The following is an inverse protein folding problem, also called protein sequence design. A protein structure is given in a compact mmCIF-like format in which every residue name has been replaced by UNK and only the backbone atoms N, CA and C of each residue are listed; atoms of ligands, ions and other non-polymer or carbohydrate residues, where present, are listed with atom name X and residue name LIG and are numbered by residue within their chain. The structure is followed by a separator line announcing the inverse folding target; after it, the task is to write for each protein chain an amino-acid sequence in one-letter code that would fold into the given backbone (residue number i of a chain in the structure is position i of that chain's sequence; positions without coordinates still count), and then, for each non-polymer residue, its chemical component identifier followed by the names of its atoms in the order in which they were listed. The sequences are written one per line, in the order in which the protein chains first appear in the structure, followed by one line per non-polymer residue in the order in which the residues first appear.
data_IF_220080611626
#
_entry.id   IF_220080611626
#
_cell.length_a   1.000
_cell.length_b   1.000
_cell.length_c   1.000
_cell.angle_alpha   90.00
_cell.angle_beta   90.00
_cell.angle_gamma   90.00
#
_symmetry.space_group_name_H-M   'P 1'
#
loop_
_entity.id
_entity.type
_entity.pdbx_description
1 polymer ?
#
# COMPACT_ATOMS: atom_id res chain seq x y z
N UNK A 1 -4.22 -18.64 19.85
CA UNK A 1 -3.44 -17.21 19.19
C UNK A 1 -4.26 -16.55 17.86
N UNK A 2 -5.40 -16.82 17.42
CA UNK A 2 -5.75 -16.26 16.56
C UNK A 2 -6.73 -15.16 16.88
N UNK A 3 -6.66 -14.68 18.11
CA UNK A 3 -7.71 -13.73 17.79
C UNK A 3 -6.90 -12.25 18.61
N UNK A 4 -5.78 -12.52 19.12
CA UNK A 4 -4.76 -11.79 19.22
C UNK A 4 -4.61 -10.35 18.00
N UNK A 5 -4.44 -10.65 16.06
CA UNK A 5 -4.46 -9.53 15.85
C UNK A 5 -5.69 -9.16 15.43
N UNK A 6 -7.20 -9.40 15.89
CA UNK A 6 -8.22 -9.17 15.71
C UNK A 6 -8.38 -7.68 17.10
N UNK A 7 -7.89 -8.62 17.97
CA UNK A 7 -7.65 -7.34 19.45
C UNK A 7 -6.99 -6.31 18.78
N UNK A 8 -5.64 -6.19 18.66
CA UNK A 8 -5.11 -4.87 18.87
C UNK A 8 -5.60 -4.27 17.55
N UNK A 9 -6.02 -4.60 16.51
CA UNK A 9 -7.19 -4.14 15.30
C UNK A 9 -8.20 -3.19 15.71
N UNK A 10 -9.09 -3.89 17.09
CA UNK A 10 -10.07 -3.03 17.35
C UNK A 10 -9.79 -2.02 18.75
N UNK A 11 -8.57 -2.21 19.37
CA UNK A 11 -7.95 -1.29 20.29
C UNK A 11 -7.41 -0.35 19.34
N UNK A 12 -6.81 -0.17 18.67
CA UNK A 12 -6.51 0.52 17.17
C UNK A 12 -7.67 1.36 17.05
N UNK A 13 -8.78 0.74 16.65
CA UNK A 13 -9.98 1.86 16.49
C UNK A 13 -10.65 2.12 17.27
N UNK A 14 -10.58 1.81 18.72
CA UNK A 14 -11.10 2.37 19.34
C UNK A 14 -10.48 3.46 19.95
N UNK A 15 -8.85 3.72 20.02
CA UNK A 15 -7.96 4.63 20.42
C UNK A 15 -8.66 5.90 18.87
N UNK A 16 -8.17 5.84 18.17
CA UNK A 16 -8.25 6.32 17.07
C UNK A 16 -9.67 7.35 16.74
N UNK A 17 -10.94 6.52 17.21
CA UNK A 17 -12.22 6.81 17.31
C UNK A 17 -12.61 7.73 18.67
N UNK A 18 -11.46 8.00 19.55
CA UNK A 18 -11.64 8.30 20.56
C UNK A 18 -10.62 9.52 20.35
N UNK A 19 -9.59 9.91 19.52
CA UNK A 19 -8.90 10.86 19.46
C UNK A 19 -9.72 11.77 18.51
N UNK A 20 -10.64 11.21 17.45
CA UNK A 20 -11.33 11.96 16.37
C UNK A 20 -12.49 12.61 17.08
N UNK A 21 -13.14 11.72 17.85
CA UNK A 21 -14.20 12.20 18.91
C UNK A 21 -13.59 13.81 20.05
N UNK A 22 -12.72 13.71 20.44
CA UNK A 22 -11.73 14.66 21.13
C UNK A 22 -11.58 15.80 19.92
N UNK A 23 -10.89 15.68 18.42
CA UNK A 23 -10.99 16.64 18.10
C UNK A 23 -12.21 17.31 17.63
N UNK A 24 -13.77 16.49 17.41
CA UNK A 24 -14.79 17.47 16.85
C UNK A 24 -15.19 18.10 18.13
N UNK A 25 -14.28 18.27 19.37
CA UNK A 25 -14.51 19.17 20.11
C UNK A 25 -13.45 20.46 20.55
N UNK A 26 -12.39 20.70 19.39
CA UNK A 26 -11.18 21.63 19.34
C UNK A 26 -11.79 22.32 18.67
N UNK A 27 -11.65 23.97 19.30
CA UNK A 27 -11.76 24.89 18.74
C UNK A 27 -11.21 25.46 17.52
N UNK A 28 -11.58 25.76 16.55
CA UNK A 28 -11.37 26.43 15.47
C UNK A 28 -10.66 28.37 15.34
N UNK A 29 -9.36 27.97 14.37
CA UNK A 29 -8.64 29.48 14.13
C UNK A 29 -8.92 29.59 12.64
N UNK A 30 -8.51 30.95 12.15
CA UNK A 30 -8.64 30.92 10.77
C UNK A 30 -6.34 30.96 10.70
N UNK A 31 -6.22 29.92 10.05
CA UNK A 31 -4.53 30.38 9.82
C UNK A 31 -4.16 30.06 8.53
N UNK A 32 -2.90 30.57 7.85
CA UNK A 32 -2.60 30.76 6.75
C UNK A 32 -1.45 29.80 6.28
N UNK A 33 -1.65 28.39 5.34
CA UNK A 33 -0.52 28.31 4.53
C UNK A 33 0.61 28.48 4.04
N UNK A 34 1.56 28.40 4.28
CA UNK A 34 2.85 28.62 4.72
C UNK A 34 3.64 28.38 3.46
N UNK A 35 3.55 26.68 3.42
CA UNK A 35 4.10 25.64 2.58
C UNK A 35 3.36 25.21 1.62
N UNK A 36 3.39 24.15 0.68
CA UNK A 36 2.55 23.09 0.38
C UNK A 36 3.32 22.95 -0.95
N UNK A 37 4.25 21.55 -0.78
CA UNK A 37 5.12 21.07 -1.46
C UNK A 37 5.10 19.51 -1.61
N UNK A 38 5.73 18.38 -2.13
CA UNK A 38 5.67 17.17 -2.00
C UNK A 38 7.23 16.87 -1.19
N UNK A 39 6.87 16.60 -0.07
CA UNK A 39 8.40 15.92 0.70
C UNK A 39 8.74 14.40 -0.12
N UNK A 40 9.76 14.30 0.02
CA UNK A 40 10.17 12.92 -0.14
C UNK A 40 10.81 12.51 1.27
N UNK A 41 10.02 11.33 1.57
CA UNK A 41 10.59 10.92 3.24
C UNK A 41 10.97 9.61 3.18
N UNK A 42 11.95 9.31 3.89
CA UNK A 42 12.22 7.74 4.20
C UNK A 42 11.70 7.17 5.48
N UNK A 43 10.75 6.02 4.88
CA UNK A 43 9.90 5.31 5.72
C UNK A 43 10.46 4.12 6.40
N UNK A 44 10.58 3.52 7.95
CA UNK A 44 10.68 2.13 7.45
C UNK A 44 9.79 1.27 7.64
N UNK A 45 9.48 0.06 6.80
CA UNK A 45 8.55 -0.81 6.75
C UNK A 45 9.37 -2.25 7.35
N UNK A 46 8.31 -3.14 6.93
CA UNK A 46 8.87 -4.60 7.73
C UNK A 46 9.25 -5.08 6.39
N UNK A 47 10.55 -5.84 6.62
CA UNK A 47 10.86 -6.57 5.83
C UNK A 47 11.60 -7.70 6.01
N UNK A 48 10.92 -9.48 5.99
CA UNK A 48 11.34 -10.45 6.61
C UNK A 48 12.31 -11.09 6.04
N UNK A 49 12.88 -10.50 4.67
CA UNK A 49 13.88 -11.06 4.59
C UNK A 49 15.20 -10.70 5.06
N UNK A 50 15.33 -9.25 5.99
CA UNK A 50 16.54 -8.73 6.55
C UNK A 50 16.65 -9.33 8.27
N UNK A 51 17.87 -9.01 8.88
CA UNK A 51 18.01 -9.20 10.12
C UNK A 51 17.51 -8.86 10.89
N UNK A 52 17.28 -6.98 10.63
CA UNK A 52 16.95 -5.92 11.92
C UNK A 52 14.82 -6.16 11.18
N UNK A 53 14.65 -6.67 10.28
CA UNK A 53 13.21 -7.08 10.58
C UNK A 53 12.51 -5.90 9.65
N UNK A 54 13.24 -4.70 8.86
CA UNK A 54 12.84 -3.82 8.72
C UNK A 54 13.54 -3.05 7.29
N UNK A 55 12.28 -2.44 6.60
CA UNK A 55 13.76 -1.52 5.63
C UNK A 55 13.62 -0.04 5.98
N UNK A 56 14.16 0.96 4.40
CA UNK A 56 13.68 2.11 4.31
C UNK A 56 13.16 1.97 3.26
N UNK A 57 12.03 2.63 3.37
CA UNK A 57 11.04 2.92 1.64
C UNK A 57 11.38 4.56 1.81
N UNK A 58 11.60 5.04 0.26
CA UNK A 58 11.19 5.94 -0.17
C UNK A 58 9.49 6.48 -0.40
N UNK A 59 9.04 7.41 0.31
CA UNK A 59 7.69 7.62 -0.14
C UNK A 59 7.07 8.94 -0.09
N UNK A 60 6.94 9.67 -0.93
CA UNK A 60 6.20 11.19 -1.31
C UNK A 60 5.04 11.57 -0.30
N UNK A 61 5.38 12.44 0.72
CA UNK A 61 3.71 13.20 1.39
C UNK A 61 3.62 14.63 1.09
N UNK A 62 2.65 14.48 1.29
CA UNK A 62 1.73 15.89 0.91
C UNK A 62 2.62 17.16 2.16
N UNK A 63 3.51 17.72 2.07
CA UNK A 63 4.18 18.50 3.20
C UNK A 63 3.28 20.34 2.93
N UNK A 64 2.46 20.06 4.05
CA UNK A 64 1.53 21.51 4.15
C UNK A 64 2.07 21.61 5.38
N UNK A 65 2.44 22.72 5.51
CA UNK A 65 2.59 23.76 6.80
C UNK A 65 2.11 24.74 6.39
N UNK A 66 1.30 24.95 8.00
CA UNK A 66 0.18 26.25 7.97
C UNK A 66 0.38 27.05 9.36
N UNK A 67 0.58 28.32 9.23
CA UNK A 67 0.87 29.12 11.01
C UNK A 67 -0.76 29.52 11.10
N UNK A 68 -1.22 29.89 12.54
CA UNK A 68 -1.97 30.08 13.29
C UNK A 68 -1.88 30.75 14.42
N UNK A 69 -2.97 31.08 15.06
CA UNK A 69 -3.00 32.37 16.38
C UNK A 69 -4.03 31.45 17.32
N UNK A 70 -2.97 30.72 18.72
CA UNK A 70 -4.01 30.15 19.19
C UNK A 70 -3.77 30.41 20.65
N UNK A 71 -5.08 31.18 21.87
CA UNK A 71 -4.63 31.89 22.85
C UNK A 71 -3.38 33.10 22.89
N UNK A 72 -2.89 33.79 21.64
CA UNK A 72 -2.75 35.07 21.33
C UNK A 72 -1.41 34.59 21.19
N UNK A 73 -0.58 33.33 20.81
CA UNK A 73 0.44 32.78 20.40
C UNK A 73 0.14 32.51 18.95
N UNK A 74 1.38 33.07 17.96
CA UNK A 74 1.58 32.31 16.30
C UNK A 74 2.12 31.06 17.24
N UNK A 75 2.04 30.05 16.40
CA UNK A 75 1.65 28.40 16.06
C UNK A 75 2.18 28.02 14.63
N UNK A 76 2.51 27.49 13.91
CA UNK A 76 2.55 26.45 12.98
C UNK A 76 2.46 24.31 12.80
N UNK A 77 2.06 23.75 12.45
CA UNK A 77 1.14 22.84 12.27
C UNK A 77 1.75 22.26 10.81
N UNK A 78 1.78 21.15 10.09
CA UNK A 78 2.24 20.67 9.39
C UNK A 78 1.50 19.17 9.52
N UNK A 79 0.14 19.37 9.95
CA UNK A 79 -0.67 17.60 10.03
C UNK A 79 -1.92 18.55 9.29
N UNK A 80 -2.17 17.61 8.43
CA UNK A 80 -3.13 18.28 7.60
C UNK A 80 -4.66 17.00 8.14
N UNK A 81 -4.84 16.07 8.33
CA UNK A 81 -5.98 15.35 9.05
C UNK A 81 -5.42 14.28 10.15
N UNK A 82 -6.40 14.20 10.98
CA UNK A 82 -6.24 12.86 12.22
C UNK A 82 -5.72 11.65 12.13
N UNK A 83 -5.89 11.17 10.61
CA UNK A 83 -5.36 10.09 10.12
C UNK A 83 -4.02 9.78 10.22
N UNK A 84 -3.55 8.91 9.98
CA UNK A 84 -2.34 8.25 9.36
C UNK A 84 -1.63 8.10 7.94
N UNK A 85 -1.27 9.98 7.74
CA UNK A 85 -0.41 9.94 6.09
C UNK A 85 0.47 8.53 5.81
N UNK A 86 0.73 7.82 4.73
CA UNK A 86 1.13 6.49 4.03
C UNK A 86 2.26 6.99 3.60
N UNK A 87 2.29 7.88 2.68
CA UNK A 87 3.01 8.43 1.93
C UNK A 87 2.46 7.49 0.74
N UNK A 88 2.56 8.63 -0.71
CA UNK A 88 2.20 8.31 -1.94
C UNK A 88 1.00 7.98 -2.00
N UNK A 89 -0.58 8.86 -1.26
CA UNK A 89 -1.37 8.42 -1.29
C UNK A 89 -2.21 10.17 -1.55
N UNK A 90 -3.04 10.81 -2.15
CA UNK A 90 -3.80 11.60 -2.36
C UNK A 90 -2.57 13.11 -2.02
N UNK A 91 -1.64 13.17 -2.42
CA UNK A 91 -0.50 13.65 -2.18
C UNK A 91 -0.99 14.82 -3.25
N UNK A 92 -0.93 14.50 -4.85
CA UNK A 92 -1.41 15.50 -5.32
C UNK A 92 -3.08 16.24 -5.20
N UNK A 93 -3.78 15.66 -4.45
CA UNK A 93 -4.94 16.05 -4.06
C UNK A 93 -5.38 16.96 -3.00
N UNK A 94 -4.51 16.60 -1.57
CA UNK A 94 -3.67 17.55 -0.32
C UNK A 94 -3.49 18.84 -0.71
N UNK A 95 -2.39 18.51 -1.55
CA UNK A 95 -1.24 20.23 -2.20
C UNK A 95 -2.62 21.26 -3.02
N UNK A 96 -3.56 20.45 -3.36
CA UNK A 96 -4.01 21.26 -4.71
C UNK A 96 -5.54 21.80 -3.74
N UNK A 97 -5.61 21.15 -2.82
CA UNK A 97 -6.29 21.64 -1.75
C UNK A 97 -6.49 22.56 -0.70
N UNK A 98 -5.07 22.80 -0.29
CA UNK A 98 -3.96 23.26 0.23
C UNK A 98 -3.49 24.07 0.01
N UNK A 99 -2.79 24.77 -1.09
CA UNK A 99 -2.11 26.00 -1.69
C UNK A 99 -1.34 26.86 -0.71
N UNK A 100 -0.03 27.15 -1.11
CA UNK A 100 0.68 28.33 -0.20
C UNK A 100 0.03 29.32 -0.87
N UNK A 101 -0.32 30.32 0.41
CA UNK A 101 -0.86 31.65 1.06
C UNK A 101 -1.93 31.17 0.68
N UNK A 102 -2.95 30.10 0.86
CA UNK A 102 -4.24 29.92 1.09
C UNK A 102 -4.54 30.00 2.42
N UNK A 103 -5.52 30.88 2.74
CA UNK A 103 -6.57 30.66 4.08
C UNK A 103 -7.41 29.92 4.38
N UNK A 104 -7.04 28.95 5.38
CA UNK A 104 -7.44 27.70 5.85
C UNK A 104 -7.79 27.64 7.22
N UNK A 105 -9.11 26.67 7.75
CA UNK A 105 -9.35 26.77 9.05
C UNK A 105 -8.93 25.60 9.63
N UNK A 106 -8.29 26.18 10.98
CA UNK A 106 -7.19 25.20 11.74
C UNK A 106 -8.08 24.44 13.26
N UNK A 107 -7.93 23.32 13.13
CA UNK A 107 -8.77 22.84 14.53
C UNK A 107 -7.50 22.64 15.79
N UNK A 108 -7.39 23.24 16.18
CA UNK A 108 -6.08 23.39 17.83
C UNK A 108 -7.15 22.37 18.58
N UNK A 109 -5.98 21.95 19.89
CA UNK A 109 -6.19 21.21 20.90
C UNK A 109 -5.97 22.53 22.09
N UNK A 110 -7.06 22.58 22.65
CA UNK A 110 -7.33 23.82 23.65
C UNK A 110 -6.14 23.78 24.80
N UNK A 111 -6.05 22.40 25.29
CA UNK A 111 -4.81 22.13 26.22
C UNK A 111 -3.56 22.51 25.65
N UNK A 112 -3.76 21.44 24.46
CA UNK A 112 -1.89 21.36 23.38
C UNK A 112 -2.23 22.42 22.25
N UNK A 113 -2.04 23.75 22.37
CA UNK A 113 -2.49 24.62 20.77
C UNK A 113 -1.46 24.35 19.94
N UNK A 114 -0.04 23.38 20.20
CA UNK A 114 0.99 22.84 18.81
C UNK A 114 0.26 21.80 18.70
N UNK A 115 -0.90 21.13 18.89
CA UNK A 115 -1.15 19.95 18.21
C UNK A 115 -2.98 20.43 17.44
N UNK A 116 -2.35 20.58 16.05
CA UNK A 116 -3.60 21.08 15.01
C UNK A 116 -3.71 20.43 14.19
N UNK A 117 -4.57 20.31 13.46
CA UNK A 117 -5.21 19.31 11.81
C UNK A 117 -6.07 20.60 11.12
N UNK A 118 -5.56 20.36 9.74
CA UNK A 118 -6.32 21.09 8.86
C UNK A 118 -8.06 20.29 8.71
N UNK A 119 -8.18 18.80 8.97
CA UNK A 119 -9.28 17.86 8.76
C UNK A 119 -9.36 17.37 9.65
N UNK A 120 -10.13 17.48 10.84
CA UNK A 120 -10.84 16.85 12.05
C UNK A 120 -11.68 15.77 11.96
N UNK A 121 -11.80 15.28 10.75
CA UNK A 121 -12.95 14.37 10.16
C UNK A 121 -12.31 13.02 9.96
N UNK A 122 -12.56 11.75 10.54
CA UNK A 122 -11.96 10.41 9.80
C UNK A 122 -11.69 10.56 8.20
N UNK A 123 -10.68 10.01 7.96
CA UNK A 123 -10.44 9.62 6.32
C UNK A 123 -11.78 8.78 5.62
N UNK A 124 -12.86 9.27 4.74
CA UNK A 124 -13.60 8.13 4.33
C UNK A 124 -13.36 6.74 3.94
N UNK A 125 -11.91 6.79 3.82
CA UNK A 125 -11.74 5.07 3.12
C UNK A 125 -11.88 4.46 4.75
N UNK A 126 -11.51 5.02 5.64
CA UNK A 126 -11.15 3.95 7.20
C UNK A 126 -12.11 3.10 7.33
N UNK A 127 -13.40 3.42 7.03
CA UNK A 127 -14.98 2.87 7.11
C UNK A 127 -14.93 2.30 5.93
N UNK A 128 -14.68 2.05 4.83
CA UNK A 128 -14.38 1.21 3.75
C UNK A 128 -13.99 0.09 4.15
N UNK A 129 -12.69 0.20 4.55
CA UNK A 129 -11.54 -0.75 4.90
C UNK A 129 -11.72 -1.33 5.84
N UNK A 130 -12.34 -0.92 7.30
CA UNK A 130 -13.04 -1.76 8.28
C UNK A 130 -14.87 -2.45 8.23
N UNK A 131 -15.20 -1.93 6.88
CA UNK A 131 -16.52 -2.45 6.37
C UNK A 131 -15.98 -3.66 6.09
N UNK A 132 -15.25 -3.58 5.21
CA UNK A 132 -14.92 -4.40 3.72
C UNK A 132 -14.03 -5.59 4.78
N UNK A 133 -13.68 -5.51 5.59
CA UNK A 133 -12.90 -6.41 6.65
C UNK A 133 -13.73 -7.11 7.34
N UNK A 134 -14.67 -6.08 7.64
CA UNK A 134 -15.93 -6.71 8.56
C UNK A 134 -16.58 -7.72 7.61
N UNK A 135 -16.90 -7.23 7.01
CA UNK A 135 -17.73 -8.22 5.49
C UNK A 135 -17.34 -9.31 4.93
N UNK A 136 -15.85 -9.23 4.99
CA UNK A 136 -15.03 -10.27 4.51
C UNK A 136 -14.83 -11.52 6.28
N UNK A 137 -14.78 -10.82 7.22
CA UNK A 137 -14.92 -11.90 8.31
C UNK A 137 -15.88 -12.30 8.82
N UNK A 138 -17.54 -11.34 8.48
CA UNK A 138 -18.56 -11.80 9.15
C UNK A 138 -18.92 -13.32 7.48
N UNK A 139 -18.60 -12.91 6.61
CA UNK A 139 -18.81 -13.78 5.24
C UNK A 139 -17.66 -15.30 5.59
N UNK A 140 -16.94 -15.11 6.65
CA UNK A 140 -15.96 -16.12 6.55
C UNK A 140 -17.06 -17.08 7.54
N UNK A 141 -17.31 -15.77 8.90
CA UNK A 141 -17.83 -16.75 9.90
C UNK A 141 -19.49 -16.84 9.93
N UNK A 142 -20.07 -16.12 9.09
CA UNK A 142 -21.56 -16.38 8.78
C UNK A 142 -21.64 -18.09 7.83
N UNK A 143 -20.09 -17.75 7.13
CA UNK A 143 -20.12 -19.06 5.84
C UNK A 143 -19.72 -20.07 6.17
N UNK A 144 -18.69 -19.82 7.49
CA UNK A 144 -18.97 -21.29 8.09
C UNK A 144 -19.80 -21.89 9.13
N UNK A 145 -20.98 -20.83 9.53
CA UNK A 145 -21.88 -21.33 10.37
C UNK A 145 -23.13 -21.26 9.99
N UNK A 146 -23.24 -20.78 9.07
CA UNK A 146 -24.36 -20.87 8.00
C UNK A 146 -24.53 -21.41 6.45
N UNK A 147 -23.36 -21.10 6.23
CA UNK A 147 -23.80 -21.43 4.55
C UNK A 147 -22.76 -22.63 4.45
N UNK A 148 -22.08 -23.11 4.91
CA UNK A 148 -21.23 -24.58 5.13
C UNK A 148 -22.02 -25.73 5.47
N UNK A 149 -23.12 -25.56 6.46
CA UNK A 149 -23.87 -26.72 6.32
C UNK A 149 -24.91 -26.76 5.43
N UNK A 150 -25.43 -25.78 4.87
CA UNK A 150 -26.71 -26.09 3.73
C UNK A 150 -25.77 -26.01 2.48
N UNK A 151 -25.17 -25.43 2.14
CA UNK A 151 -24.20 -25.59 1.24
C UNK A 151 -23.57 -27.30 1.17
N UNK A 152 -22.98 -27.67 2.28
CA UNK A 152 -22.76 -29.45 2.28
C UNK A 152 -23.74 -29.82 2.26
N UNK A 153 -24.81 -29.69 2.94
CA UNK A 153 -26.27 -30.77 2.39
C UNK A 153 -26.34 -30.62 0.61
N UNK A 154 -26.55 -29.10 0.10
CA UNK A 154 -26.67 -29.32 -1.58
C UNK A 154 -25.91 -30.34 -2.57
N UNK A 155 -24.42 -29.76 -1.99
CA UNK A 155 -23.69 -30.49 -3.24
C UNK A 155 -23.29 -32.06 -2.39
N UNK A 156 -23.60 -32.32 -1.27
CA UNK A 156 -23.45 -33.47 -0.96
C UNK A 156 -24.29 -34.72 -1.59
N UNK A 157 -25.60 -33.73 -2.07
CA UNK A 157 -26.95 -34.82 -2.43
C UNK A 157 -26.13 -34.65 -4.67
N UNK A 158 -25.04 -34.19 -4.92
CA UNK A 158 -25.06 -34.31 -6.16
C UNK A 158 -23.84 -35.13 -6.59
N UNK A 159 -22.63 -34.85 -5.71
CA UNK A 159 -21.72 -35.40 -5.47
C UNK A 159 -21.05 -37.35 -4.95
N UNK A 160 -20.22 -37.88 -5.83
CA UNK A 160 -20.18 -38.88 -5.99
C UNK A 160 -19.54 -39.29 -3.83
N UNK A 161 -18.80 -38.55 -3.55
CA UNK A 161 -18.11 -39.06 -2.02
C UNK A 161 -18.86 -37.49 -1.47
N UNK A 162 -19.37 -37.52 -0.76
CA UNK A 162 -19.77 -36.41 0.05
C UNK A 162 -19.17 -35.74 1.46
N UNK A 163 -18.00 -36.84 1.95
CA UNK A 163 -16.26 -36.52 2.42
C UNK A 163 -15.67 -35.68 1.79
N UNK A 164 -15.62 -35.30 1.25
CA UNK A 164 -14.48 -33.91 0.23
C UNK A 164 -15.82 -33.01 0.44
N UNK A 165 -16.43 -32.93 0.12
CA UNK A 165 -17.75 -31.60 -0.20
C UNK A 165 -17.04 -30.15 0.30
N UNK A 166 -16.59 -30.25 1.58
CA UNK A 166 -15.70 -29.26 2.15
C UNK A 166 -14.41 -28.92 1.72
N UNK A 167 -13.64 -29.46 1.13
CA UNK A 167 -12.36 -29.69 0.07
C UNK A 167 -12.69 -28.81 -1.43
N UNK A 168 -13.92 -29.25 -1.73
CA UNK A 168 -14.24 -28.74 -2.90
C UNK A 168 -14.84 -27.19 -2.91
N UNK A 169 -15.68 -27.21 -1.89
CA UNK A 169 -16.37 -25.67 -1.49
C UNK A 169 -14.73 -24.75 -1.47
N UNK A 170 -13.65 -25.14 -0.32
CA UNK A 170 -12.90 -24.73 -0.01
C UNK A 170 -11.89 -24.04 -1.91
N UNK A 171 -11.44 -24.96 -2.60
CA UNK A 171 -10.76 -24.77 -3.54
C UNK A 171 -11.53 -23.98 -4.34
N UNK A 172 -12.86 -24.38 -4.36
CA UNK A 172 -13.50 -23.57 -5.59
C UNK A 172 -13.93 -21.96 -5.18
N UNK A 173 -13.94 -21.63 -3.74
CA UNK A 173 -13.80 -20.30 -2.91
C UNK A 173 -12.44 -19.56 -3.27
N UNK A 174 -11.37 -20.35 -3.34
CA UNK A 174 -10.15 -20.08 -3.39
C UNK A 174 -9.63 -19.38 -4.90
N UNK A 175 -10.24 -20.55 -5.76
CA UNK A 175 -9.97 -20.43 -7.38
C UNK A 175 -10.60 -18.84 -7.66
N UNK A 176 -11.97 -18.63 -6.96
CA UNK A 176 -12.91 -17.58 -7.52
C UNK A 176 -12.20 -16.15 -7.28
N UNK A 177 -11.48 -16.07 -5.57
CA UNK A 177 -10.55 -15.22 -5.05
C UNK A 177 -9.73 -15.06 -6.14
N UNK A 178 -8.97 -15.88 -6.29
CA UNK A 178 -7.79 -15.65 -7.36
C UNK A 178 -7.94 -15.21 -8.48
N UNK A 179 -9.10 -15.55 -8.98
CA UNK A 179 -9.70 -14.76 -10.26
C UNK A 179 -10.37 -13.39 -10.06
N UNK A 180 -11.10 -12.86 -9.31
CA UNK A 180 -10.71 -11.24 -9.26
C UNK A 180 -9.76 -10.68 -8.96
N UNK A 181 -8.60 -11.40 -8.10
CA UNK A 181 -7.43 -10.73 -7.87
C UNK A 181 -6.74 -10.62 -9.85
N UNK A 182 -6.78 -11.41 -10.32
CA UNK A 182 -6.27 -11.42 -11.69
C UNK A 182 -7.41 -10.61 -12.61
N UNK A 183 -8.70 -10.34 -12.49
CA UNK A 183 -9.32 -9.42 -13.17
C UNK A 183 -8.98 -7.91 -12.53
N UNK A 184 -8.74 -7.75 -11.05
CA UNK A 184 -8.20 -6.21 -10.52
C UNK A 184 -7.19 -5.87 -11.41
N UNK A 185 -5.83 -7.06 -11.24
CA UNK A 185 -4.55 -6.16 -12.29
C UNK A 185 -5.18 -6.25 -13.98
N UNK A 186 -5.52 -7.44 -14.41
CA UNK A 186 -5.62 -6.33 -15.60
C UNK A 186 -6.35 -5.61 -15.92
N UNK A 187 -6.98 -5.12 -14.76
CA UNK A 187 -7.67 -3.42 -15.10
C UNK A 187 -6.86 -2.84 -14.85
N UNK A 188 -6.23 -2.60 -13.54
CA UNK A 188 -5.36 -1.68 -13.40
C UNK A 188 -4.21 -1.52 -14.86
N UNK A 189 -3.61 -2.28 -15.23
CA UNK A 189 -2.68 -2.81 -16.29
C UNK A 189 -3.73 -2.13 -17.59
N UNK A 190 -4.22 -2.46 -17.99
CA UNK A 190 -5.37 -1.39 -19.02
C UNK A 190 -5.87 0.59 -18.81
N UNK A 191 -5.46 0.70 -17.30
CA UNK A 191 -5.88 1.99 -16.97
C UNK A 191 -4.66 2.02 -17.04
N UNK A 192 -3.23 1.91 -16.87
CA UNK A 192 -2.37 2.42 -16.78
C UNK A 192 -1.46 2.29 -18.51
N UNK A 193 -1.87 1.45 -19.67
CA UNK A 193 -2.01 1.88 -20.90
C UNK A 193 -2.15 3.31 -21.49
N UNK A 194 -3.21 3.74 -20.71
CA UNK A 194 -3.79 5.39 -21.25
C UNK A 194 -3.01 6.46 -19.98
N UNK A 195 -2.02 6.26 -19.43
CA UNK A 195 -1.93 7.01 -18.65
C UNK A 195 -0.71 8.06 -18.91
N UNK A 196 -0.77 9.56 -19.53
CA UNK A 196 -0.08 10.50 -19.46
C UNK A 196 1.48 10.55 -19.58
N UNK A 197 2.27 9.94 -20.67
CA UNK A 197 3.68 10.12 -20.40
C UNK A 197 4.30 11.37 -20.02
N UNK A 198 5.05 11.35 -19.18
CA UNK A 198 5.94 12.58 -19.03
C UNK A 198 7.29 12.05 -18.57
N UNK A 199 8.59 13.33 -19.34
CA UNK A 199 9.82 12.85 -19.28
C UNK A 199 10.25 12.76 -17.72
N UNK A 200 11.32 11.67 -17.21
CA UNK A 200 11.76 11.60 -16.33
C UNK A 200 13.22 11.45 -16.04
N UNK A 201 14.00 11.21 -14.85
CA UNK A 201 15.09 10.86 -14.68
C UNK A 201 15.60 9.75 -14.06
N UNK A 202 15.94 9.27 -13.95
CA UNK A 202 16.72 7.63 -13.15
C UNK A 202 17.80 8.18 -12.43
N UNK A 203 18.07 7.80 -10.96
CA UNK A 203 18.65 8.42 -10.43
C UNK A 203 19.42 6.58 -9.28
N UNK A 204 20.36 6.42 -9.39
CA UNK A 204 20.67 5.13 -8.45
C UNK A 204 21.55 6.17 -7.12
N UNK A 205 21.43 5.07 -6.08
CA UNK A 205 21.52 5.31 -4.93
C UNK A 205 22.77 4.89 -4.50
N UNK A 206 23.73 5.26 -3.12
CA UNK A 206 25.03 4.70 -3.18
C UNK A 206 24.40 3.44 -2.40
N UNK A 207 25.42 2.50 -2.22
CA UNK A 207 25.67 0.97 -1.75
C UNK A 207 25.20 0.94 -0.28
N UNK A 208 23.83 1.00 -0.14
CA UNK A 208 23.62 0.39 1.39
C UNK A 208 24.09 -0.98 1.77
N UNK A 209 25.00 -1.48 3.18
CA UNK A 209 25.07 -2.84 3.37
C UNK A 209 23.88 -2.87 4.52
N UNK A 210 23.40 -4.11 4.45
CA UNK A 210 22.73 -4.63 5.60
C UNK A 210 22.93 -6.30 5.69
N UNK A 211 22.37 -6.94 6.73
CA UNK A 211 22.08 -8.28 6.94
C UNK A 211 20.91 -8.57 6.62
N UNK A 212 20.69 -9.57 5.51
CA UNK A 212 19.92 -10.90 5.62
C UNK A 212 19.87 -11.38 6.64
N UNK A 213 17.75 -12.10 6.68
CA UNK A 213 17.24 -12.83 7.86
C UNK A 213 18.15 -13.83 8.07
N UNK A 214 18.08 -14.52 9.06
CA UNK A 214 18.74 -16.01 9.85
C UNK A 214 18.13 -17.08 9.19
N UNK A 215 19.06 -17.49 8.54
CA UNK A 215 18.61 -19.19 8.21
C UNK A 215 18.25 -19.72 9.52
N UNK A 216 17.34 -21.02 9.14
CA UNK A 216 16.62 -21.66 10.21
C UNK A 216 17.55 -22.03 11.03
N UNK A 217 18.94 -22.57 10.85
CA UNK A 217 19.92 -22.90 11.50
C UNK A 217 20.76 -21.84 12.33
N UNK A 218 19.15 -20.84 13.03
CA UNK A 218 20.15 -19.74 13.80
C UNK A 218 21.77 -19.10 13.97
N UNK A 219 22.16 -18.75 12.67
CA UNK A 219 23.32 -18.38 12.89
C UNK A 219 22.99 -16.43 12.09
N UNK A 220 24.13 -16.02 12.53
CA UNK A 220 23.93 -14.35 11.64
C UNK A 220 23.18 -14.07 10.64
N UNK A 221 22.59 -13.31 10.38
CA UNK A 221 22.92 -12.91 8.71
C UNK A 221 23.49 -12.77 7.89
N UNK A 222 23.71 -13.05 6.49
CA UNK A 222 25.07 -13.11 5.26
C UNK A 222 24.73 -11.53 5.29
N UNK A 223 25.94 -11.22 4.85
CA UNK A 223 25.74 -9.22 4.44
C UNK A 223 25.54 -9.64 3.03
N UNK A 224 24.61 -8.23 3.02
CA UNK A 224 24.11 -8.45 1.71
C UNK A 224 24.43 -6.80 1.37
N UNK A 225 24.36 -6.23 0.09
CA UNK A 225 24.81 -4.93 -0.65
C UNK A 225 23.51 -4.73 -1.17
N UNK A 226 23.08 -3.30 -1.27
CA UNK A 226 22.02 -2.98 -1.97
C UNK A 226 22.41 -2.12 -3.28
N UNK A 227 21.66 -1.90 -3.82
CA UNK A 227 21.39 -0.61 -4.50
C UNK A 227 20.11 -0.26 -5.20
N UNK A 228 19.84 0.63 -4.51
CA UNK A 228 18.37 1.16 -5.49
C UNK A 228 18.63 2.11 -6.54
N UNK A 229 17.55 1.70 -7.70
CA UNK A 229 16.73 2.57 -8.85
C UNK A 229 15.68 3.40 -8.69
N UNK A 230 15.57 4.61 -8.22
CA UNK A 230 14.66 5.42 -8.81
C UNK A 230 14.73 6.23 -9.52
N UNK A 231 13.57 7.07 -9.82
CA UNK A 231 13.46 8.06 -10.49
C UNK A 231 12.50 8.50 -10.59
N UNK A 232 12.33 10.72 -10.83
CA UNK A 232 12.10 11.08 -10.70
C UNK A 232 11.41 11.91 -12.30
N UNK A 233 9.89 12.39 -11.65
CA UNK A 233 9.38 13.15 -13.03
C UNK A 233 8.33 14.20 -12.02
N UNK A 234 8.51 15.43 -13.13
CA UNK A 234 7.05 16.76 -12.83
C UNK A 234 5.93 15.90 -13.45
N UNK A 235 4.74 16.13 -12.76
CA UNK A 235 3.31 16.40 -13.22
C UNK A 235 2.97 17.81 -12.25
N UNK A 236 2.27 18.83 -13.18
CA UNK A 236 1.85 19.62 -12.50
C UNK A 236 2.35 20.78 -11.87
N UNK A 237 3.27 20.86 -12.05
CA UNK A 237 4.84 21.29 -11.44
C UNK A 237 5.35 21.13 -10.35
N UNK A 238 4.69 19.53 -9.83
CA UNK A 238 5.44 18.80 -8.50
C UNK A 238 6.25 17.87 -8.69
N UNK A 239 7.64 17.94 -8.35
CA UNK A 239 8.25 16.76 -8.81
C UNK A 239 7.91 15.43 -7.73
N UNK A 240 7.98 14.49 -8.22
CA UNK A 240 7.40 13.22 -7.83
C UNK A 240 9.02 12.24 -7.77
N UNK A 241 9.05 11.20 -7.27
CA UNK A 241 10.24 10.24 -6.81
C UNK A 241 9.80 8.87 -6.51
N UNK A 242 9.90 8.16 -7.39
CA UNK A 242 9.77 6.87 -7.31
C UNK A 242 10.08 5.50 -7.37
N UNK A 243 10.32 4.50 -6.38
CA UNK A 243 11.48 3.11 -6.78
C UNK A 243 11.32 2.49 -7.86
N UNK A 244 11.80 1.99 -8.87
CA UNK A 244 11.32 0.82 -9.79
C UNK A 244 12.24 0.18 -9.40
N UNK A 245 13.35 -0.70 -8.96
CA UNK A 245 13.94 -1.65 -8.46
C UNK A 245 15.24 -1.62 -7.19
N UNK A 246 15.29 -2.46 -6.84
CA UNK A 246 16.26 -2.54 -5.75
C UNK A 246 16.96 -4.39 -6.26
N UNK A 247 18.23 -3.99 -6.10
CA UNK A 247 19.13 -5.14 -6.29
C UNK A 247 19.78 -5.39 -5.40
N UNK A 248 19.78 -6.92 -4.64
CA UNK A 248 20.71 -7.33 -3.41
C UNK A 248 21.92 -8.09 -3.39
N UNK A 249 22.29 -8.03 -3.06
CA UNK A 249 23.21 -9.47 -3.18
C UNK A 249 24.42 -10.26 -2.04
N UNK A 250 24.56 -11.29 -1.76
CA UNK A 250 25.34 -11.54 -1.08
C UNK A 250 27.31 -11.04 -1.12
N UNK A 251 27.62 -9.90 -2.28
CA UNK A 251 28.40 -9.80 -2.40
C UNK A 251 28.37 -8.61 -2.79
N UNK A 252 29.30 -7.24 -2.82
CA UNK A 252 29.04 -6.12 -3.58
C UNK A 252 29.53 -6.67 -5.14
N UNK A 253 30.12 -7.20 -5.63
CA UNK A 253 30.60 -7.82 -6.82
C UNK A 253 29.57 -8.22 -7.56
N UNK A 254 28.43 -8.91 -6.83
CA UNK A 254 27.54 -9.67 -7.62
C UNK A 254 26.65 -8.67 -7.69
N UNK A 255 26.27 -7.72 -6.66
CA UNK A 255 25.50 -6.38 -6.80
C UNK A 255 25.62 -5.65 -7.80
N UNK A 256 27.20 -5.53 -8.01
CA UNK A 256 27.14 -4.31 -9.22
C UNK A 256 27.13 -4.88 -10.48
N UNK A 257 27.00 -6.31 -10.37
CA UNK A 257 26.63 -6.87 -12.07
C UNK A 257 25.71 -7.26 -12.03
N UNK A 258 24.50 -7.42 -11.17
CA UNK A 258 23.19 -7.81 -11.21
C UNK A 258 22.61 -5.66 -11.39
N UNK A 259 23.48 -5.06 -11.34
CA UNK A 259 23.27 -3.81 -11.47
C UNK A 259 23.64 -2.83 -12.51
N UNK A 260 24.58 -3.51 -12.99
CA UNK A 260 25.05 -3.09 -14.65
C UNK A 260 23.90 -3.35 -15.71
N UNK A 261 23.58 -5.03 -14.97
CA UNK A 261 22.29 -5.36 -16.33
C UNK A 261 21.48 -4.65 -15.70
N UNK A 262 20.74 -4.37 -14.82
CA UNK A 262 19.63 -3.02 -14.89
C UNK A 262 19.89 -1.86 -15.35
N UNK A 263 21.34 -1.59 -15.51
CA UNK A 263 21.61 -0.47 -15.75
C UNK A 263 22.15 -0.33 -17.45
N UNK A 264 22.01 -0.82 -17.94
CA UNK A 264 22.27 -1.83 -19.63
C UNK A 264 20.72 -1.31 -20.40
N UNK A 265 19.54 -0.98 -19.54
CA UNK A 265 18.29 -0.62 -19.80
C UNK A 265 18.20 0.36 -19.09
N UNK A 266 18.49 0.88 -17.77
CA UNK A 266 17.97 2.31 -17.54
C UNK A 266 19.41 3.20 -16.87
N UNK A 267 20.39 3.47 -17.49
CA UNK A 267 21.56 4.32 -17.30
C UNK A 267 21.19 5.49 -15.92
N UNK A 268 22.00 5.41 -15.60
CA UNK A 268 22.17 6.21 -14.10
C UNK A 268 22.42 7.84 -15.15
N UNK A 269 21.09 8.81 -15.08
CA UNK A 269 20.95 10.12 -15.24
C UNK A 269 20.15 10.28 -16.74
N UNK A 270 19.58 8.79 -17.26
CA UNK A 270 19.06 9.01 -18.49
C UNK A 270 17.65 9.42 -18.32
N UNK A 271 17.11 9.66 -19.81
CA UNK A 271 15.85 10.42 -19.26
C UNK A 271 14.86 8.77 -19.98
N UNK A 272 13.86 8.73 -19.54
CA UNK A 272 13.05 7.81 -19.33
C UNK A 272 11.53 8.31 -19.72
N UNK A 273 10.57 7.70 -20.35
CA UNK A 273 9.49 8.34 -20.33
C UNK A 273 8.63 7.00 -19.30
N UNK A 274 8.00 7.92 -18.36
CA UNK A 274 7.66 7.58 -17.46
C UNK A 274 5.72 7.92 -17.23
N UNK A 275 4.79 6.81 -17.52
CA UNK A 275 3.51 6.94 -17.35
C UNK A 275 2.95 7.37 -15.97
N UNK A 276 2.39 8.23 -15.87
CA UNK A 276 1.65 8.82 -14.66
C UNK A 276 0.40 8.69 -14.49
N UNK A 277 -0.02 8.02 -13.09
CA UNK A 277 -1.45 7.96 -13.25
C UNK A 277 -1.92 9.19 -12.57
N UNK A 278 -3.16 10.04 -13.35
CA UNK A 278 -3.46 11.53 -13.28
C UNK A 278 -4.45 11.05 -12.32
N UNK A 279 -4.98 10.29 -11.89
CA UNK A 279 -6.01 10.28 -10.29
C UNK A 279 -4.70 10.26 -9.29
N UNK A 280 -3.58 9.41 -9.18
CA UNK A 280 -2.59 9.49 -8.27
C UNK A 280 -1.22 9.76 -8.61
N UNK A 281 -1.03 11.19 -8.71
CA UNK A 281 0.32 11.00 -9.39
C UNK A 281 1.60 10.48 -9.06
N UNK A 282 1.60 10.40 -7.50
CA UNK A 282 2.59 9.84 -6.94
C UNK A 282 2.64 7.95 -7.19
N UNK A 283 1.84 7.25 -8.37
CA UNK A 283 1.26 6.62 -9.28
C UNK A 283 2.14 6.27 -10.07
N UNK A 284 3.09 5.48 -10.75
CA UNK A 284 3.50 6.10 -11.95
C UNK A 284 4.27 4.88 -12.86
N UNK A 285 4.38 4.61 -13.41
CA UNK A 285 5.75 3.35 -14.10
C UNK A 285 6.23 3.49 -15.23
N UNK A 286 7.81 3.31 -15.17
CA UNK A 286 8.21 2.89 -16.73
C UNK A 286 8.07 2.14 -18.02
N UNK A 287 7.27 0.97 -17.31
CA UNK A 287 7.21 -0.13 -18.17
C UNK A 287 5.40 0.20 -18.86
N UNK A 288 4.19 0.68 -18.71
CA UNK A 288 3.20 0.19 -18.46
C UNK A 288 2.93 -0.92 -19.72
N UNK A 289 3.70 -1.59 -20.49
CA UNK A 289 3.50 -3.08 -21.34
C UNK A 289 3.65 -4.00 -20.21
N UNK A 290 4.18 -4.23 -19.02
CA UNK A 290 4.66 -5.57 -18.94
C UNK A 290 3.93 -6.03 -18.04
N UNK A 291 2.81 -5.99 -17.12
CA UNK A 291 2.16 -6.19 -16.47
C UNK A 291 0.51 -7.56 -16.80
N UNK A 292 0.50 -7.91 -17.83
CA UNK A 292 -0.26 -8.52 -18.34
C UNK A 292 -0.29 -9.68 -18.27
N UNK A 293 0.93 -10.40 -18.31
CA UNK A 293 1.52 -12.04 -17.98
C UNK A 293 1.08 -12.47 -16.41
N UNK A 294 1.04 -11.88 -15.56
CA UNK A 294 1.27 -12.00 -14.03
C UNK A 294 -0.40 -12.21 -13.98
N UNK A 295 -1.27 -11.35 -14.84
CA UNK A 295 -2.62 -11.96 -14.85
C UNK A 295 -3.39 -13.02 -15.27
N UNK A 296 -2.46 -13.47 -16.74
CA UNK A 296 -2.49 -15.04 -17.13
C UNK A 296 -1.98 -16.11 -16.51
N UNK A 297 -1.36 -16.00 -15.43
CA UNK A 297 -0.60 -16.63 -14.67
C UNK A 297 -1.10 -17.47 -13.00
N UNK A 298 -2.28 -15.97 -12.72
CA UNK A 298 -3.27 -15.83 -11.73
C UNK A 298 -4.29 -16.91 -12.15
N UNK A 299 -4.81 -16.25 -13.32
CA UNK A 299 -6.14 -17.37 -14.32
C UNK A 299 -5.54 -18.57 -14.27
N UNK A 300 -4.17 -18.95 -14.73
CA UNK A 300 -4.12 -20.87 -14.84
C UNK A 300 -3.72 -20.92 -13.30
N UNK A 301 -3.59 -20.59 -12.61
CA UNK A 301 -3.85 -20.48 -11.04
C UNK A 301 -5.14 -21.04 -10.50
N UNK A 302 -5.70 -20.29 -10.80
CA UNK A 302 -7.30 -20.33 -10.71
C UNK A 302 -8.02 -20.94 -11.41
N UNK A 303 -7.88 -21.46 -12.74
CA UNK A 303 -8.38 -22.62 -13.48
C UNK A 303 -7.95 -24.39 -12.67
N UNK A 304 -6.12 -23.64 -12.44
CA UNK A 304 -6.15 -25.11 -12.23
C UNK A 304 -6.87 -25.44 -10.23
N UNK A 305 -6.91 -24.82 -9.66
CA UNK A 305 -7.82 -24.61 -8.25
C UNK A 305 -9.35 -25.44 -8.52
N UNK A 306 -10.20 -24.27 -9.98
CA UNK A 306 -11.12 -25.28 -10.33
C UNK A 306 -11.25 -26.63 -11.08
N UNK A 307 -10.25 -26.46 -11.14
CA UNK A 307 -10.16 -27.94 -12.06
C UNK A 307 -9.99 -29.10 -11.04
N UNK A 308 -9.09 -29.04 -10.14
CA UNK A 308 -8.97 -29.56 -8.62
C UNK A 308 -10.20 -29.88 -8.19
N UNK A 309 -10.97 -28.69 -7.77
CA UNK A 309 -12.37 -29.03 -7.19
C UNK A 309 -13.03 -30.27 -7.71
N UNK A 310 -12.98 -29.67 -9.51
CA UNK A 310 -14.18 -30.71 -10.24
C UNK A 310 -13.25 -32.30 -10.32
N UNK A 311 -12.44 -32.14 -10.13
CA UNK A 311 -11.66 -33.46 -10.36
C UNK A 311 -11.52 -34.07 -8.59
N UNK A 312 -11.76 -33.51 -7.82
CA UNK A 312 -12.06 -34.27 -6.59
C UNK A 312 -13.39 -34.70 -6.54
N UNK A 313 -14.49 -33.92 -6.67
CA UNK A 313 -15.95 -33.90 -7.41
C UNK A 313 -15.97 -34.68 -7.84
N UNK A 314 -15.48 -35.70 -9.19
CA UNK A 314 -15.85 -36.55 -9.77
C UNK A 314 -14.88 -37.88 -10.04
N UNK A 315 -13.52 -38.09 -9.48
CA UNK A 315 -12.37 -39.08 -9.81
C UNK A 315 -12.02 -39.19 -8.09
N UNK A 316 -12.54 -39.51 -7.30
CA UNK A 316 -12.12 -40.47 -5.94
C UNK A 316 -12.42 -41.52 -6.13
N UNK A 317 -11.72 -42.69 -6.78
CA UNK A 317 -12.25 -44.01 -6.99
C UNK A 317 -10.59 -44.69 -6.65
#
# INVERSE_FOLDING_TARGET
MLLAPLGLILIAAVVKTWQAREAKGWPQTAGCVVTSTVELREVKVPDDDREDGERLEQRNFANVVYEYTANGRKLRGNRVSIGEDRGNSEVAETLAKYPAGSIVTVYYNPRHPDQAVLERELPKGLWGCLGIGSAIVLAIVFGSAFGFNRLYELLSCHMARPDLSGMVIGLGAFGFVVALFGFAVRRQASAASHWPVMPGTIHVSDMEEYRGAASEGGGRGTEMFGRRVSYSYAYQNVSYTNECARVGAGSASASDRMLKRLLSRYPDGAAVEVHVNPANPAEAALDASGDGRFAFVLWAISALFVAAAVFAATRGG
#
